data_IF_250057397970
#
_entry.id   IF_250057397970
#
_cell.length_a   1.000
_cell.length_b   1.000
_cell.length_c   1.000
_cell.angle_alpha   90.00
_cell.angle_beta   90.00
_cell.angle_gamma   90.00
#
_symmetry.space_group_name_H-M   'P 1'
#
loop_
_entity.id
_entity.type
_entity.pdbx_description
1 polymer ?
#
# COMPACT_ATOMS: atom_id res chain seq x y z
N UNK A 1 3.14 44.25 -46.61
CA UNK A 1 3.55 43.26 -45.61
C UNK A 1 4.28 44.76 -44.64
N UNK A 2 4.15 44.37 -43.46
CA UNK A 2 5.07 45.36 -42.36
C UNK A 2 6.68 44.53 -43.22
N UNK A 3 7.36 45.98 -42.85
CA UNK A 3 9.06 45.95 -42.58
C UNK A 3 9.28 46.77 -41.85
N UNK A 4 10.50 46.28 -41.17
CA UNK A 4 11.11 47.09 -40.38
C UNK A 4 13.06 46.72 -41.30
N UNK A 5 13.63 48.24 -40.90
CA UNK A 5 14.59 48.14 -41.47
C UNK A 5 14.67 47.24 -43.09
N UNK A 6 14.32 47.07 -43.88
CA UNK A 6 14.47 46.44 -44.80
C UNK A 6 13.84 44.89 -44.96
N UNK A 7 13.46 44.38 -43.62
CA UNK A 7 13.19 42.79 -43.63
C UNK A 7 11.83 42.83 -43.09
N UNK A 8 11.30 41.61 -43.76
CA UNK A 8 9.49 41.17 -43.65
C UNK A 8 9.46 41.16 -41.83
N UNK A 9 8.10 41.89 -41.45
CA UNK A 9 8.15 41.75 -40.03
C UNK A 9 6.97 41.46 -39.62
N UNK A 10 6.18 40.93 -38.05
CA UNK A 10 5.13 40.95 -37.69
C UNK A 10 5.04 41.44 -36.77
N UNK A 11 4.00 41.85 -36.17
CA UNK A 11 3.25 42.78 -34.79
C UNK A 11 2.94 41.58 -33.77
N UNK A 12 3.03 41.57 -32.89
CA UNK A 12 2.54 40.18 -32.17
C UNK A 12 2.07 41.04 -30.78
N UNK A 13 1.22 40.37 -30.07
CA UNK A 13 0.65 41.03 -28.85
C UNK A 13 1.55 40.50 -27.80
N UNK A 14 2.38 40.93 -27.30
CA UNK A 14 3.21 40.35 -25.82
C UNK A 14 3.09 39.50 -24.69
N UNK A 15 1.71 40.46 -24.27
CA UNK A 15 1.13 39.92 -23.01
C UNK A 15 0.08 38.84 -22.99
N UNK A 16 -0.32 38.28 -24.91
CA UNK A 16 -1.21 37.34 -25.06
C UNK A 16 -0.64 36.04 -25.86
N UNK A 17 -0.40 36.98 -27.45
CA UNK A 17 0.04 35.83 -28.36
C UNK A 17 1.79 35.29 -27.72
N UNK A 18 2.49 35.99 -27.64
CA UNK A 18 4.07 36.06 -27.56
C UNK A 18 3.82 34.73 -26.16
N UNK A 19 3.08 35.19 -25.12
CA UNK A 19 3.24 34.47 -23.49
C UNK A 19 2.41 33.26 -24.01
N UNK A 20 1.31 33.12 -24.79
CA UNK A 20 0.60 31.71 -24.94
C UNK A 20 1.86 30.72 -25.85
N UNK A 21 2.42 31.45 -26.68
CA UNK A 21 3.42 30.83 -27.79
C UNK A 21 4.67 30.27 -26.89
N UNK A 22 5.09 31.04 -25.68
CA UNK A 22 6.68 30.88 -25.03
C UNK A 22 5.98 29.85 -24.39
N UNK A 23 4.83 29.79 -23.65
CA UNK A 23 4.30 28.78 -22.40
C UNK A 23 4.45 27.43 -23.25
N UNK A 24 4.02 27.16 -24.28
CA UNK A 24 3.50 26.25 -25.37
C UNK A 24 5.29 25.32 -25.77
N UNK A 25 6.19 26.17 -25.82
CA UNK A 25 7.56 25.84 -26.23
C UNK A 25 8.16 25.66 -24.72
N UNK A 26 8.23 26.14 -23.81
CA UNK A 26 8.82 25.99 -22.42
C UNK A 26 7.99 24.64 -21.57
N UNK A 27 6.73 24.48 -22.09
CA UNK A 27 5.94 23.20 -21.61
C UNK A 27 6.50 21.72 -22.74
N UNK A 28 6.74 21.77 -23.96
CA UNK A 28 7.41 21.32 -24.49
C UNK A 28 8.63 20.51 -24.30
N UNK A 29 9.58 21.33 -24.08
CA UNK A 29 11.33 21.43 -24.12
C UNK A 29 11.71 21.17 -22.69
N UNK A 30 10.96 21.76 -21.87
CA UNK A 30 11.23 22.29 -20.79
C UNK A 30 12.16 23.62 -20.80
N UNK A 31 12.04 24.21 -19.02
CA UNK A 31 12.81 25.98 -19.16
C UNK A 31 14.15 25.59 -19.55
N UNK A 32 14.97 24.40 -19.44
CA UNK A 32 16.71 25.03 -19.65
C UNK A 32 16.79 24.84 -20.63
N UNK A 33 16.31 24.02 -21.50
CA UNK A 33 16.73 23.79 -23.19
C UNK A 33 15.94 24.95 -23.81
N UNK A 34 14.62 25.65 -23.54
CA UNK A 34 13.98 26.97 -23.99
C UNK A 34 15.01 28.17 -24.07
N UNK A 35 15.53 28.34 -22.79
CA UNK A 35 16.64 29.44 -22.52
C UNK A 35 17.24 29.08 -23.36
N UNK A 36 18.01 28.01 -23.38
CA UNK A 36 19.39 27.94 -24.50
C UNK A 36 18.72 27.93 -25.89
N UNK A 37 17.69 27.57 -26.10
CA UNK A 37 17.48 27.95 -27.74
C UNK A 37 16.78 29.17 -27.73
N UNK A 38 16.72 30.18 -26.86
CA UNK A 38 16.43 31.79 -27.08
C UNK A 38 17.49 32.37 -27.32
N UNK A 39 18.77 31.80 -26.70
CA UNK A 39 20.57 32.13 -26.49
C UNK A 39 20.95 31.89 -27.56
N UNK A 40 20.76 30.92 -28.23
CA UNK A 40 21.00 30.74 -29.62
C UNK A 40 20.39 31.61 -30.30
N UNK A 41 19.55 31.86 -30.92
CA UNK A 41 18.85 32.71 -31.42
C UNK A 41 19.21 33.88 -31.25
N UNK A 42 19.70 34.37 -29.98
CA UNK A 42 19.94 35.63 -29.80
C UNK A 42 21.44 35.99 -30.17
N UNK A 43 22.17 34.71 -30.24
CA UNK A 43 23.61 34.69 -30.90
C UNK A 43 23.50 34.60 -32.41
N UNK A 44 22.78 34.06 -32.84
CA UNK A 44 22.69 33.50 -34.35
C UNK A 44 22.34 35.08 -34.55
N UNK A 45 21.57 35.73 -34.59
CA UNK A 45 20.74 36.76 -34.52
C UNK A 45 21.43 38.44 -35.00
N UNK A 46 22.71 38.43 -34.70
CA UNK A 46 23.61 39.32 -34.09
C UNK A 46 24.46 39.87 -35.38
N UNK A 47 23.99 39.05 -36.62
CA UNK A 47 24.91 39.63 -38.16
C UNK A 47 24.94 40.76 -38.51
N UNK A 48 23.61 40.86 -38.18
CA UNK A 48 22.95 42.21 -39.11
C UNK A 48 23.48 43.87 -38.20
N UNK A 49 22.99 42.82 -36.87
CA UNK A 49 23.33 44.57 -36.21
C UNK A 49 24.80 44.75 -35.60
N UNK A 50 25.25 43.60 -35.82
CA UNK A 50 27.06 44.27 -35.94
C UNK A 50 27.69 44.80 -37.18
N UNK A 51 26.86 44.49 -38.06
CA UNK A 51 26.99 44.85 -39.70
C UNK A 51 26.62 46.20 -39.24
N UNK A 52 25.77 46.71 -38.70
CA UNK A 52 24.80 48.03 -38.82
C UNK A 52 25.92 49.37 -37.65
N UNK A 53 26.21 48.28 -36.70
CA UNK A 53 27.26 48.92 -35.72
C UNK A 53 28.73 48.92 -35.80
N UNK A 54 29.24 48.78 -37.03
CA UNK A 54 30.38 49.07 -37.85
C UNK A 54 30.45 50.05 -38.82
N UNK A 55 29.05 50.50 -38.68
CA UNK A 55 29.09 52.04 -39.73
C UNK A 55 29.28 53.19 -38.64
N UNK A 56 29.58 53.14 -37.16
CA UNK A 56 29.57 54.27 -36.94
C UNK A 56 31.29 53.76 -35.97
N UNK A 57 31.62 55.13 -35.24
CA UNK A 57 33.35 55.12 -35.53
C UNK A 57 33.72 54.28 -33.65
N UNK A 58 32.55 54.08 -32.93
CA UNK A 58 32.91 53.29 -31.61
C UNK A 58 31.67 52.34 -31.56
N UNK A 59 32.15 51.17 -31.04
CA UNK A 59 31.23 50.27 -30.77
C UNK A 59 29.96 50.47 -29.43
N UNK A 60 30.24 51.67 -29.11
CA UNK A 60 29.11 52.14 -28.13
C UNK A 60 28.37 53.66 -28.75
N UNK A 61 28.85 54.19 -29.92
CA UNK A 61 28.06 55.14 -30.88
C UNK A 61 27.00 54.14 -31.65
N UNK A 62 27.95 52.71 -32.16
CA UNK A 62 26.98 51.69 -32.98
C UNK A 62 25.54 51.62 -32.04
N UNK A 63 25.92 50.78 -31.22
CA UNK A 63 24.93 50.50 -30.02
C UNK A 63 24.09 51.25 -29.49
N UNK A 64 24.33 52.23 -29.08
CA UNK A 64 23.26 53.73 -28.85
C UNK A 64 22.20 53.58 -30.50
N UNK A 65 22.67 53.74 -31.26
CA UNK A 65 22.18 53.32 -32.51
C UNK A 65 21.44 52.28 -32.34
N UNK A 66 21.70 50.91 -32.30
CA UNK A 66 21.23 49.89 -32.60
C UNK A 66 20.08 49.72 -31.22
N UNK A 67 20.43 50.18 -30.34
CA UNK A 67 19.49 50.61 -29.06
C UNK A 67 17.86 51.07 -29.55
N UNK A 68 18.35 52.50 -30.30
CA UNK A 68 17.21 53.33 -30.74
C UNK A 68 15.91 52.28 -31.50
N UNK A 69 16.95 51.43 -32.65
CA UNK A 69 16.02 50.31 -33.53
C UNK A 69 15.96 49.19 -32.33
N UNK A 70 16.13 49.09 -32.15
CA UNK A 70 15.76 47.54 -30.50
C UNK A 70 14.46 48.24 -29.97
N UNK A 71 14.54 49.66 -29.41
CA UNK A 71 13.42 49.74 -28.71
C UNK A 71 12.38 50.12 -29.87
N UNK A 72 12.16 51.13 -31.09
CA UNK A 72 11.28 50.80 -31.84
C UNK A 72 10.89 49.74 -31.88
N UNK A 73 11.35 48.48 -32.48
CA UNK A 73 11.43 46.87 -32.51
C UNK A 73 10.31 46.62 -31.33
N UNK A 74 10.52 46.91 -30.43
CA UNK A 74 9.73 46.44 -29.17
C UNK A 74 10.48 45.47 -28.21
N UNK A 75 12.06 45.33 -28.53
CA UNK A 75 13.00 44.57 -28.12
C UNK A 75 13.29 45.09 -26.39
N UNK A 76 13.22 46.48 -26.22
CA UNK A 76 13.07 47.05 -24.55
C UNK A 76 14.50 48.56 -25.35
N UNK A 77 14.74 48.52 -23.90
CA UNK A 77 15.40 49.67 -24.25
C UNK A 77 16.82 49.29 -23.67
N UNK A 78 17.52 49.79 -24.57
CA UNK A 78 19.02 48.95 -23.93
C UNK A 78 20.12 49.62 -24.13
N UNK A 79 20.60 49.43 -22.76
CA UNK A 79 22.38 50.91 -22.94
C UNK A 79 23.55 49.94 -21.96
N UNK A 80 24.47 50.27 -22.74
CA UNK A 80 25.95 49.95 -21.64
C UNK A 80 26.28 50.72 -20.66
N UNK A 81 25.73 49.89 -19.39
CA UNK A 81 26.11 50.32 -18.19
C UNK A 81 27.18 50.67 -18.07
N UNK A 82 28.64 49.28 -18.46
CA UNK A 82 30.03 49.59 -18.23
C UNK A 82 30.76 48.71 -19.46
N UNK A 83 31.70 48.87 -20.32
CA UNK A 83 32.73 48.15 -21.19
C UNK A 83 34.08 48.41 -20.65
N UNK A 84 34.45 47.02 -20.08
CA UNK A 84 35.91 46.63 -20.01
C UNK A 84 36.76 45.55 -21.14
N UNK A 85 37.55 46.61 -21.75
CA UNK A 85 37.88 46.42 -23.02
C UNK A 85 39.14 45.16 -22.62
N UNK A 86 40.21 45.52 -21.18
CA UNK A 86 41.43 44.99 -20.86
C UNK A 86 40.89 43.46 -20.12
N UNK A 87 39.43 43.44 -19.80
CA UNK A 87 39.03 42.42 -18.81
C UNK A 87 38.19 41.95 -19.63
N UNK A 88 37.55 41.92 -20.81
CA UNK A 88 37.03 41.76 -21.72
C UNK A 88 35.19 41.04 -21.04
N UNK A 89 34.63 42.38 -20.27
CA UNK A 89 33.85 42.83 -19.39
C UNK A 89 32.96 43.16 -20.13
N UNK A 90 31.98 42.87 -20.54
CA UNK A 90 30.53 44.34 -20.86
C UNK A 90 29.49 44.04 -19.88
N UNK A 91 28.91 45.25 -19.29
CA UNK A 91 27.63 45.21 -18.69
C UNK A 91 26.80 45.71 -19.06
N UNK A 92 25.64 45.14 -19.52
CA UNK A 92 24.26 45.34 -19.86
C UNK A 92 23.40 46.00 -19.25
N UNK A 93 22.42 46.15 -19.78
CA UNK A 93 21.02 47.08 -19.22
C UNK A 93 19.86 46.44 -20.25
N UNK A 94 18.41 45.79 -19.96
CA UNK A 94 18.09 46.06 -21.08
C UNK A 94 16.32 46.53 -20.08
N UNK A 95 15.51 47.63 -20.35
CA UNK A 95 14.36 48.26 -18.98
C UNK A 95 13.06 47.89 -20.55
N UNK A 96 12.15 47.77 -19.87
CA UNK A 96 10.99 47.09 -21.01
C UNK A 96 11.54 46.37 -21.95
N UNK A 97 11.84 45.10 -21.38
CA UNK A 97 12.00 44.28 -22.73
C UNK A 97 10.80 42.88 -22.71
N UNK A 98 10.96 42.82 -23.79
CA UNK A 98 9.90 42.07 -24.18
C UNK A 98 9.96 40.27 -23.66
N UNK A 99 10.98 39.95 -23.24
CA UNK A 99 11.11 38.99 -22.61
C UNK A 99 10.88 38.75 -21.49
N UNK A 100 10.82 39.83 -20.24
CA UNK A 100 10.44 39.93 -19.18
C UNK A 100 8.54 40.02 -19.51
N UNK A 101 8.28 40.97 -20.28
CA UNK A 101 6.71 41.42 -20.75
C UNK A 101 5.68 40.15 -20.61
N UNK A 102 6.49 39.31 -21.41
CA UNK A 102 5.00 38.33 -21.79
C UNK A 102 5.78 37.05 -20.02
N UNK A 103 6.53 36.98 -19.94
CA UNK A 103 6.92 36.31 -18.20
C UNK A 103 6.25 36.71 -16.67
N UNK A 104 6.05 38.38 -17.12
CA UNK A 104 5.13 38.62 -15.65
C UNK A 104 3.64 38.47 -16.46
N UNK A 105 3.17 38.71 -17.37
CA UNK A 105 1.97 37.91 -18.07
C UNK A 105 1.81 36.56 -17.24
N UNK A 106 2.74 35.59 -17.45
CA UNK A 106 2.61 34.16 -17.34
C UNK A 106 3.12 34.14 -15.64
N UNK A 107 2.94 35.08 -15.08
CA UNK A 107 3.82 34.59 -13.69
C UNK A 107 5.05 33.83 -13.54
N UNK A 108 5.84 34.17 -14.44
CA UNK A 108 6.87 33.01 -14.61
C UNK A 108 8.11 33.91 -14.71
N UNK A 109 9.43 33.23 -14.24
CA UNK A 109 10.64 33.68 -14.59
C UNK A 109 11.58 32.87 -15.18
N UNK A 110 12.04 32.18 -16.97
CA UNK A 110 12.71 31.49 -16.80
C UNK A 110 14.07 32.16 -17.42
N UNK A 111 13.98 33.98 -16.93
CA UNK A 111 15.39 34.41 -17.97
C UNK A 111 15.27 34.72 -19.36
N UNK A 112 15.96 36.13 -19.13
CA UNK A 112 15.87 36.91 -20.94
C UNK A 112 17.37 35.96 -21.97
N UNK A 113 16.67 34.78 -22.13
CA UNK A 113 17.76 34.42 -22.79
C UNK A 113 17.95 34.80 -24.24
N UNK A 114 16.64 35.24 -24.90
CA UNK A 114 17.06 35.60 -26.20
C UNK A 114 18.13 37.07 -25.98
N UNK A 115 17.83 38.60 -25.19
CA UNK A 115 18.70 39.27 -24.47
C UNK A 115 20.15 38.61 -24.33
N UNK A 116 20.22 38.16 -23.44
CA UNK A 116 21.45 37.10 -22.98
C UNK A 116 22.38 36.80 -23.97
N UNK A 117 21.88 36.41 -25.20
CA UNK A 117 22.29 35.64 -26.64
C UNK A 117 22.49 36.54 -27.48
N UNK A 118 21.79 37.74 -27.71
CA UNK A 118 22.52 39.23 -28.45
C UNK A 118 23.55 39.58 -27.69
N UNK A 119 23.33 40.04 -26.70
CA UNK A 119 24.49 40.94 -25.79
C UNK A 119 26.00 40.00 -25.65
N UNK A 120 25.89 38.38 -25.70
CA UNK A 120 26.56 37.25 -25.85
C UNK A 120 27.55 37.66 -27.70
N UNK A 121 26.36 37.02 -27.68
CA UNK A 121 27.07 37.25 -29.79
C UNK A 121 27.75 38.78 -30.02
N UNK A 122 27.51 40.12 -29.21
CA UNK A 122 27.79 41.28 -29.98
C UNK A 122 29.39 41.03 -29.22
N UNK A 123 29.37 41.02 -27.62
CA UNK A 123 30.59 41.09 -27.24
C UNK A 123 31.67 40.10 -27.83
N UNK A 124 31.20 38.54 -28.21
CA UNK A 124 32.23 38.27 -28.84
C UNK A 124 32.77 38.33 -30.15
N UNK A 125 32.06 39.15 -31.17
CA UNK A 125 32.62 40.26 -31.81
C UNK A 125 33.29 41.43 -31.67
N UNK A 126 32.80 41.44 -30.58
CA UNK A 126 33.74 42.66 -30.12
C UNK A 126 35.01 42.45 -29.32
N UNK A 127 35.36 41.09 -28.43
CA UNK A 127 36.12 40.92 -28.09
C UNK A 127 37.40 39.95 -28.64
N UNK A 128 36.46 39.15 -29.85
CA UNK A 128 37.45 38.16 -30.56
C UNK A 128 37.50 37.03 -29.81
N UNK A 129 36.77 36.77 -28.92
CA UNK A 129 36.79 35.55 -27.70
C UNK A 129 35.31 35.12 -27.71
N UNK A 130 34.70 33.72 -27.65
CA UNK A 130 33.65 33.19 -27.07
C UNK A 130 33.21 33.98 -26.01
N UNK A 131 32.35 34.41 -25.50
CA UNK A 131 31.73 35.49 -24.53
C UNK A 131 30.05 34.75 -23.97
N UNK A 132 30.24 34.73 -22.96
CA UNK A 132 28.59 34.35 -22.26
C UNK A 132 27.86 35.31 -21.37
N UNK A 133 26.99 35.85 -21.50
CA UNK A 133 25.77 36.89 -20.47
C UNK A 133 25.18 35.92 -19.37
N UNK A 134 25.53 36.66 -18.33
CA UNK A 134 24.85 36.26 -17.03
C UNK A 134 23.82 37.30 -16.39
N UNK A 135 22.56 36.77 -16.75
CA UNK A 135 21.85 37.47 -15.87
C UNK A 135 21.81 37.63 -14.38
N UNK A 136 22.06 38.61 -14.12
CA UNK A 136 22.08 39.24 -12.25
C UNK A 136 20.88 39.95 -12.41
N UNK A 137 20.21 40.38 -12.79
CA UNK A 137 18.77 41.53 -11.97
C UNK A 137 17.31 40.65 -13.76
N UNK A 138 16.07 41.38 -12.73
CA UNK A 138 15.20 40.46 -13.90
C UNK A 138 14.19 40.98 -13.56
N UNK A 139 13.81 41.46 -14.38
CA UNK A 139 12.15 42.38 -14.51
C UNK A 139 11.17 41.68 -14.45
N UNK A 140 10.60 40.42 -14.21
CA UNK A 140 10.13 39.55 -14.25
C UNK A 140 9.71 39.17 -12.62
N UNK A 141 10.87 39.06 -12.11
CA UNK A 141 11.05 39.29 -10.48
C UNK A 141 10.67 40.82 -9.59
N UNK A 142 10.13 41.54 -10.57
CA UNK A 142 9.80 42.88 -9.88
C UNK A 142 10.94 44.19 -9.57
N UNK A 143 12.26 43.52 -10.32
CA UNK A 143 13.38 44.36 -10.45
C UNK A 143 13.01 45.31 -11.69
N UNK A 144 13.59 46.84 -11.38
CA UNK A 144 13.69 47.53 -12.52
C UNK A 144 13.72 47.37 -13.96
N UNK A 145 15.30 46.56 -13.61
CA UNK A 145 15.69 46.72 -15.31
C UNK A 145 16.15 44.97 -15.13
N UNK A 146 16.43 44.20 -16.31
CA UNK A 146 17.44 43.43 -16.61
C UNK A 146 18.81 43.68 -16.86
N UNK A 147 19.35 43.17 -15.74
CA UNK A 147 21.45 43.56 -15.77
C UNK A 147 21.96 41.94 -16.38
N UNK A 148 22.90 42.27 -17.30
CA UNK A 148 23.97 41.36 -18.03
C UNK A 148 25.17 41.05 -17.73
N UNK A 149 25.46 40.39 -17.12
CA UNK A 149 27.33 40.80 -17.07
C UNK A 149 27.77 39.73 -18.47
N UNK A 150 28.42 40.17 -19.27
CA UNK A 150 29.21 39.29 -20.23
C UNK A 150 30.75 39.75 -20.18
N UNK A 151 30.56 38.22 -20.65
CA UNK A 151 32.42 38.05 -19.94
C UNK A 151 33.15 36.51 -21.25
N UNK A 152 34.26 36.48 -21.14
CA UNK A 152 34.82 35.25 -22.26
C UNK A 152 34.52 33.90 -21.19
N UNK A 153 34.18 33.07 -21.87
CA UNK A 153 33.53 31.53 -21.54
C UNK A 153 33.99 30.41 -22.38
N UNK A 154 34.51 29.51 -21.91
CA UNK A 154 33.86 27.79 -22.86
C UNK A 154 32.91 27.17 -22.83
N UNK A 155 31.76 28.30 -22.41
CA UNK A 155 30.21 27.41 -22.52
C UNK A 155 30.06 27.78 -23.95
N UNK A 156 29.42 26.38 -24.59
CA UNK A 156 28.81 26.99 -25.87
C UNK A 156 27.58 26.38 -25.55
N UNK A 157 25.90 26.80 -26.93
CA UNK A 157 25.41 26.60 -26.52
C UNK A 157 25.14 24.60 -26.79
N UNK A 158 25.41 24.27 -27.86
CA UNK A 158 25.72 22.65 -28.16
C UNK A 158 26.30 22.08 -27.04
N UNK A 159 27.53 22.24 -26.29
CA UNK A 159 27.82 21.46 -24.96
C UNK A 159 26.92 21.93 -24.27
N UNK A 160 26.27 22.71 -23.67
CA UNK A 160 25.37 22.60 -23.08
C UNK A 160 23.64 22.19 -22.52
N UNK A 161 23.70 21.70 -24.04
CA UNK A 161 22.83 20.71 -24.82
C UNK A 161 22.89 19.21 -24.58
N UNK A 162 23.72 18.76 -25.45
CA UNK A 162 24.73 18.03 -24.77
C UNK A 162 24.42 17.39 -23.71
N UNK A 163 25.33 18.36 -22.91
CA UNK A 163 24.85 17.91 -21.03
C UNK A 163 23.98 17.90 -20.95
N UNK A 164 22.73 18.54 -21.11
CA UNK A 164 20.96 17.97 -20.35
C UNK A 164 20.48 16.90 -20.52
N UNK A 165 21.12 16.76 -22.59
CA UNK A 165 20.74 15.25 -23.17
C UNK A 165 21.70 14.00 -22.30
N UNK A 166 22.91 14.39 -22.04
CA UNK A 166 23.27 13.16 -21.09
C UNK A 166 22.57 12.88 -19.77
N UNK A 167 22.35 14.11 -19.33
CA UNK A 167 21.85 14.19 -17.60
C UNK A 167 20.42 13.47 -17.80
N UNK A 168 19.69 13.78 -18.75
CA UNK A 168 18.32 12.84 -18.73
C UNK A 168 18.51 11.74 -19.33
N UNK A 169 19.49 11.01 -19.77
CA UNK A 169 19.82 9.54 -20.57
C UNK A 169 19.85 9.18 -19.42
N UNK A 170 20.98 9.95 -18.26
CA UNK A 170 21.30 8.86 -16.88
C UNK A 170 20.24 8.55 -16.31
N UNK A 171 19.21 9.45 -16.19
CA UNK A 171 17.96 9.66 -15.10
C UNK A 171 17.10 8.26 -15.47
N UNK A 172 17.18 8.44 -16.63
CA UNK A 172 15.73 7.56 -17.93
C UNK A 172 16.54 6.59 -17.30
N UNK A 173 17.30 6.02 -17.46
CA UNK A 173 18.34 4.76 -17.23
C UNK A 173 18.16 3.80 -16.14
N UNK A 174 18.62 4.96 -14.98
CA UNK A 174 18.55 4.90 -13.38
C UNK A 174 17.03 4.48 -13.16
N UNK A 175 16.47 5.37 -13.62
CA UNK A 175 14.86 5.06 -13.22
C UNK A 175 14.70 3.59 -13.79
N UNK A 176 14.71 3.19 -15.07
CA UNK A 176 14.39 1.57 -15.47
C UNK A 176 14.77 0.79 -14.83
N UNK A 177 16.28 0.60 -14.40
CA UNK A 177 16.76 -0.06 -13.33
C UNK A 177 15.76 -0.13 -11.88
N UNK A 178 15.18 1.02 -10.88
CA UNK A 178 15.10 0.93 -10.00
C UNK A 178 13.38 0.39 -10.53
N UNK A 179 12.83 0.60 -11.70
CA UNK A 179 11.70 0.00 -11.78
C UNK A 179 11.49 -1.44 -11.83
N UNK A 180 12.83 -1.83 -12.42
CA UNK A 180 13.11 -3.16 -12.64
C UNK A 180 13.02 -4.24 -11.26
N UNK A 181 13.79 -3.31 -10.48
CA UNK A 181 14.00 -4.09 -9.11
C UNK A 181 12.43 -3.96 -8.20
N UNK A 182 11.70 -3.08 -7.62
CA UNK A 182 10.63 -2.97 -7.33
C UNK A 182 9.67 -4.24 -7.90
N UNK A 183 9.60 -4.60 -9.67
CA UNK A 183 8.60 -5.16 -10.24
C UNK A 183 9.41 -6.72 -9.43
N UNK A 184 10.56 -6.84 -9.29
CA UNK A 184 11.36 -8.40 -8.73
C UNK A 184 11.06 -8.27 -7.53
N UNK A 185 10.90 -7.38 -6.57
CA UNK A 185 10.47 -7.60 -5.19
C UNK A 185 8.95 -7.66 -4.57
N UNK A 186 8.19 -7.10 -6.14
CA UNK A 186 6.64 -7.26 -5.80
C UNK A 186 6.38 -8.88 -6.09
N UNK A 187 6.94 -9.30 -7.08
CA UNK A 187 6.87 -10.41 -7.46
C UNK A 187 7.03 -11.66 -6.22
N UNK A 188 8.21 -11.77 -6.14
CA UNK A 188 8.68 -12.10 -4.76
C UNK A 188 8.11 -12.17 -3.77
N UNK A 189 7.75 -11.41 -2.60
CA UNK A 189 6.54 -10.82 -2.06
C UNK A 189 5.03 -11.50 -2.48
N UNK A 190 4.40 -11.46 -3.60
CA UNK A 190 3.33 -12.17 -4.18
C UNK A 190 3.22 -13.67 -3.56
N UNK A 191 5.11 -13.87 -4.28
CA UNK A 191 4.89 -15.72 -4.53
C UNK A 191 4.58 -16.21 -3.14
N UNK A 192 5.01 -15.16 -1.98
CA UNK A 192 5.46 -15.44 -0.27
C UNK A 192 4.10 -15.58 -0.01
N UNK A 193 3.65 -14.55 0.38
CA UNK A 193 1.91 -14.52 0.48
C UNK A 193 0.96 -15.62 -0.23
N UNK A 194 1.15 -15.75 -1.49
CA UNK A 194 0.66 -17.03 -2.12
C UNK A 194 0.64 -18.29 -1.18
N UNK A 195 2.32 -18.57 -0.80
CA UNK A 195 2.76 -19.91 -0.02
C UNK A 195 2.27 -19.65 0.84
N UNK A 196 2.08 -18.53 1.86
CA UNK A 196 1.63 -18.17 2.78
C UNK A 196 -0.01 -18.86 3.06
N UNK A 197 -0.50 -17.91 2.09
CA UNK A 197 -2.43 -18.44 2.27
C UNK A 197 -2.23 -19.98 2.01
N UNK A 198 -1.49 -20.55 1.52
CA UNK A 198 -1.81 -22.22 1.15
C UNK A 198 -1.34 -22.85 2.29
N UNK A 199 -0.79 -22.65 3.02
CA UNK A 199 -0.36 -23.24 4.06
C UNK A 199 -1.60 -23.05 5.43
N UNK A 200 -1.60 -21.57 5.27
CA UNK A 200 -2.63 -21.27 6.27
C UNK A 200 -4.10 -22.09 5.81
N UNK A 201 -4.39 -22.43 4.87
CA UNK A 201 -5.97 -23.16 4.39
C UNK A 201 -5.50 -24.71 4.99
N UNK A 202 -4.12 -25.10 4.57
CA UNK A 202 -3.78 -26.27 4.46
C UNK A 202 -4.21 -26.60 6.37
N UNK A 203 -3.49 -25.88 7.34
CA UNK A 203 -3.53 -25.93 8.59
C UNK A 203 -5.03 -25.89 9.18
N UNK A 204 -6.01 -24.99 8.64
CA UNK A 204 -7.25 -24.98 9.07
C UNK A 204 -7.95 -25.61 8.72
N UNK A 205 -7.86 -26.63 7.73
CA UNK A 205 -8.43 -28.15 7.37
C UNK A 205 -8.14 -29.41 8.41
N UNK A 206 -6.58 -29.05 8.56
CA UNK A 206 -6.40 -30.25 9.25
C UNK A 206 -6.66 -30.23 10.72
N UNK A 207 -7.20 -28.51 11.53
CA UNK A 207 -7.35 -28.60 12.83
C UNK A 207 -8.56 -29.00 12.88
N UNK A 208 -9.80 -28.70 11.67
CA UNK A 208 -11.15 -29.11 11.63
C UNK A 208 -11.75 -30.37 11.72
N UNK A 209 -10.41 -30.96 10.98
CA UNK A 209 -10.12 -32.82 11.01
C UNK A 209 -10.18 -33.15 12.46
N UNK A 210 -8.82 -32.66 13.26
CA UNK A 210 -8.49 -32.95 14.59
C UNK A 210 -10.23 -33.11 15.30
N UNK A 211 -10.75 -31.49 15.41
CA UNK A 211 -11.48 -31.28 16.15
C UNK A 211 -12.87 -32.70 16.09
N UNK A 212 -12.92 -32.53 14.88
CA UNK A 212 -14.04 -33.65 14.27
C UNK A 212 -13.80 -34.77 15.26
N UNK A 213 -12.94 -35.67 14.48
CA UNK A 213 -12.04 -36.36 15.28
C UNK A 213 -12.00 -36.72 16.81
N UNK A 214 -11.58 -35.86 17.66
CA UNK A 214 -11.46 -35.51 18.79
C UNK A 214 -13.01 -35.59 19.68
N UNK A 215 -13.65 -34.96 19.07
CA UNK A 215 -15.05 -34.90 19.21
C UNK A 215 -16.28 -36.57 19.28
N UNK A 216 -15.51 -37.12 17.96
CA UNK A 216 -15.87 -38.43 17.79
C UNK A 216 -15.58 -40.00 19.01
N UNK A 217 -14.25 -39.54 19.16
CA UNK A 217 -13.84 -40.40 20.36
C UNK A 217 -14.44 -39.80 21.91
N UNK A 218 -15.33 -39.02 22.23
CA UNK A 218 -15.35 -38.57 23.44
C UNK A 218 -16.55 -38.47 24.49
N UNK A 219 -16.95 -39.78 23.59
CA UNK A 219 -18.35 -40.38 24.12
C UNK A 219 -19.47 -41.79 23.56
N UNK A 220 -18.41 -42.89 23.42
CA UNK A 220 -18.29 -43.89 22.92
C UNK A 220 -19.76 -44.77 23.82
N UNK A 221 -20.56 -44.94 23.06
CA UNK A 221 -21.83 -45.82 23.60
C UNK A 221 -21.46 -47.46 23.34
N UNK A 222 -21.63 -47.87 24.38
CA UNK A 222 -20.46 -49.36 23.99
C UNK A 222 -22.02 -50.22 24.93
N UNK A 223 -21.85 -51.74 24.36
CA UNK A 223 -22.82 -52.33 24.65
C UNK A 223 -22.15 -53.11 25.39
N UNK A 224 -22.76 -53.29 26.87
CA UNK A 224 -22.01 -53.91 27.78
C UNK A 224 -22.60 -55.48 27.88
N UNK A 225 -23.51 -55.27 27.42
CA UNK A 225 -24.78 -57.06 27.70
C UNK A 225 -25.24 -56.80 26.63
N UNK A 226 -26.05 -58.29 26.06
CA UNK A 226 -27.13 -58.44 25.21
C UNK A 226 -28.62 -57.29 26.10
N UNK A 227 -29.06 -56.32 25.62
CA UNK A 227 -29.79 -55.61 25.99
C UNK A 227 -29.47 -54.56 26.91
N UNK A 228 -28.42 -54.08 27.20
CA UNK A 228 -27.55 -53.56 28.13
C UNK A 228 -26.70 -52.66 27.26
N UNK A 229 -26.62 -51.27 27.41
CA UNK A 229 -25.73 -49.92 27.20
C UNK A 229 -25.03 -48.93 28.14
N UNK A 230 -23.73 -49.23 27.42
CA UNK A 230 -23.26 -47.94 28.57
C UNK A 230 -23.17 -46.58 27.86
N UNK A 231 -23.23 -45.53 28.95
CA UNK A 231 -22.51 -44.47 28.28
C UNK A 231 -21.79 -43.61 29.40
N UNK A 232 -20.41 -43.83 29.23
CA UNK A 232 -19.03 -42.87 29.87
C UNK A 232 -19.41 -41.65 29.65
N UNK A 233 -19.72 -40.55 30.58
CA UNK A 233 -19.86 -38.82 30.46
C UNK A 233 -18.31 -38.57 31.13
N UNK A 234 -17.23 -38.38 30.46
CA UNK A 234 -16.10 -37.49 30.70
C UNK A 234 -16.24 -36.27 30.53
N UNK A 235 -16.03 -35.18 31.58
CA UNK A 235 -15.61 -33.80 31.25
C UNK A 235 -17.20 -33.28 31.13
N UNK A 236 -17.16 -31.60 31.14
CA UNK A 236 -18.60 -30.72 31.02
C UNK A 236 -19.35 -31.43 30.12
N UNK A 237 -20.28 -30.99 30.43
CA UNK A 237 -21.46 -31.57 29.22
C UNK A 237 -22.55 -30.15 28.87
N UNK A 238 -22.26 -29.86 28.09
CA UNK A 238 -22.57 -28.47 27.82
C UNK A 238 -23.70 -28.92 26.98
N UNK A 239 -24.64 -27.90 26.55
CA UNK A 239 -25.64 -28.05 26.08
C UNK A 239 -26.32 -29.00 24.70
N UNK A 240 -25.06 -28.26 23.58
CA UNK A 240 -24.32 -28.75 22.19
C UNK A 240 -24.01 -30.22 22.35
N UNK A 241 -23.25 -30.65 23.18
CA UNK A 241 -22.83 -32.26 23.42
C UNK A 241 -23.69 -32.86 24.22
N UNK A 242 -24.63 -32.13 25.05
CA UNK A 242 -26.16 -33.00 25.86
C UNK A 242 -26.81 -33.73 24.87
N UNK A 243 -26.83 -32.75 23.46
CA UNK A 243 -27.54 -32.62 22.51
C UNK A 243 -27.59 -34.10 21.70
N UNK A 244 -26.18 -33.98 21.59
CA UNK A 244 -25.92 -35.12 20.84
C UNK A 244 -25.90 -36.22 21.68
N UNK A 245 -25.14 -36.42 22.35
CA UNK A 245 -25.35 -37.50 23.55
C UNK A 245 -26.38 -37.89 23.47
N UNK A 246 -27.48 -37.52 24.07
CA UNK A 246 -29.12 -37.65 23.76
C UNK A 246 -29.20 -38.46 22.61
N UNK A 247 -29.07 -38.01 21.40
CA UNK A 247 -29.43 -38.16 19.94
C UNK A 247 -28.82 -39.42 19.56
N UNK A 248 -27.33 -40.47 19.74
CA UNK A 248 -26.91 -40.93 19.90
C UNK A 248 -27.46 -42.25 20.90
N UNK A 249 -27.52 -41.49 22.25
CA UNK A 249 -28.18 -43.06 22.89
C UNK A 249 -29.46 -43.27 22.57
N UNK A 250 -30.34 -42.23 22.15
CA UNK A 250 -31.90 -42.95 22.10
C UNK A 250 -31.67 -43.64 20.00
N UNK A 251 -30.93 -43.72 19.41
CA UNK A 251 -30.61 -44.39 18.07
C UNK A 251 -29.82 -45.65 18.59
N UNK A 252 -29.05 -45.59 19.74
CA UNK A 252 -28.91 -47.29 20.05
C UNK A 252 -29.70 -48.11 20.62
N UNK A 253 -30.57 -47.14 21.58
CA UNK A 253 -31.70 -47.99 22.26
C UNK A 253 -32.15 -48.42 21.56
N UNK A 254 -32.65 -47.77 20.45
CA UNK A 254 -33.50 -48.74 19.33
C UNK A 254 -33.41 -49.56 18.29
N UNK A 255 -32.16 -48.99 17.74
CA UNK A 255 -30.76 -49.95 17.32
C UNK A 255 -30.88 -51.74 17.52
N UNK A 256 -30.43 -51.34 18.96
CA UNK A 256 -29.50 -52.46 20.11
C UNK A 256 -30.99 -53.27 20.68
N UNK A 257 -32.07 -52.55 20.83
CA UNK A 257 -33.57 -53.08 21.55
C UNK A 257 -33.08 -52.90 22.83
N UNK A 258 -32.36 -52.11 23.38
CA UNK A 258 -31.84 -52.12 24.71
C UNK A 258 -32.30 -51.84 25.83
N UNK A 259 -32.79 -52.37 26.98
CA UNK A 259 -33.94 -52.23 28.33
C UNK A 259 -33.44 -51.77 28.89
N UNK A 260 -31.97 -51.64 28.68
CA UNK A 260 -31.11 -50.59 30.06
C UNK A 260 -30.23 -49.52 29.57
N UNK A 261 -29.93 -48.63 30.06
CA UNK A 261 -28.90 -47.99 29.85
C UNK A 261 -28.24 -47.13 31.37
N UNK A 262 -26.77 -47.41 31.46
CA UNK A 262 -26.14 -46.93 32.41
C UNK A 262 -25.24 -45.90 31.58
N UNK A 263 -25.71 -44.61 32.65
CA UNK A 263 -24.77 -43.42 32.34
C UNK A 263 -23.71 -43.63 33.52
N UNK A 264 -22.50 -43.63 32.96
CA UNK A 264 -21.13 -43.69 33.79
C UNK A 264 -20.78 -42.30 34.04
N UNK A 265 -21.05 -41.55 35.52
CA UNK A 265 -20.70 -39.80 35.58
C UNK A 265 -19.08 -40.13 36.43
N UNK A 266 -18.45 -41.14 36.28
CA UNK A 266 -17.19 -41.63 36.97
C UNK A 266 -16.02 -40.02 36.22
N UNK A 267 -16.20 -39.95 35.16
CA UNK A 267 -15.34 -38.96 34.86
C UNK A 267 -15.86 -37.44 34.57
N UNK A 268 -17.11 -37.09 35.45
CA UNK A 268 -17.37 -35.74 35.55
C UNK A 268 -17.41 -35.29 36.98
N UNK A 269 -16.53 -34.25 37.02
CA UNK A 269 -15.85 -34.04 38.13
C UNK A 269 -16.53 -32.43 38.86
N UNK A 270 -17.64 -31.67 38.15
CA UNK A 270 -18.49 -30.82 38.90
C UNK A 270 -20.01 -30.88 37.98
N UNK A 271 -20.76 -30.76 38.48
CA UNK A 271 -22.32 -30.80 37.73
C UNK A 271 -22.68 -29.39 37.86
N UNK A 272 -23.46 -28.90 37.35
CA UNK A 272 -23.92 -27.22 37.23
C UNK A 272 -25.48 -27.57 37.18
N UNK A 273 -26.50 -26.77 37.01
CA UNK A 273 -27.76 -26.93 36.73
C UNK A 273 -27.98 -27.05 35.88
N UNK A 274 -27.47 -26.72 34.61
CA UNK A 274 -27.72 -26.73 32.92
C UNK A 274 -27.28 -28.37 32.63
N UNK A 275 -26.19 -28.99 33.51
CA UNK A 275 -25.80 -29.71 32.66
C UNK A 275 -26.73 -30.99 33.59
N UNK A 276 -26.84 -31.18 34.99
CA UNK A 276 -28.38 -31.68 35.97
C UNK A 276 -29.68 -31.76 34.75
N UNK A 277 -30.33 -31.09 34.74
CA UNK A 277 -31.23 -30.78 33.48
C UNK A 277 -31.07 -31.66 31.99
N UNK A 278 -30.28 -31.02 31.49
CA UNK A 278 -29.38 -32.30 30.43
C UNK A 278 -29.21 -33.44 30.89
N UNK A 279 -28.92 -34.11 31.57
CA UNK A 279 -28.48 -35.49 32.33
C UNK A 279 -30.24 -35.93 32.27
N UNK A 280 -31.05 -34.94 33.10
CA UNK A 280 -32.46 -35.76 33.18
C UNK A 280 -33.00 -36.19 31.85
N UNK A 281 -33.27 -34.71 31.03
CA UNK A 281 -33.79 -34.90 29.81
C UNK A 281 -32.89 -36.46 28.74
N UNK A 282 -31.81 -36.60 29.44
CA UNK A 282 -31.29 -37.99 28.34
C UNK A 282 -31.97 -39.20 29.11
N UNK A 283 -31.95 -38.96 30.48
CA UNK A 283 -32.96 -40.13 30.90
C UNK A 283 -34.15 -40.68 30.80
N UNK A 284 -35.19 -39.31 30.49
CA UNK A 284 -36.76 -39.38 30.33
C UNK A 284 -36.81 -39.58 28.92
N UNK A 285 -35.89 -39.05 28.19
CA UNK A 285 -35.83 -39.75 26.65
C UNK A 285 -35.68 -41.61 26.67
N UNK A 286 -34.83 -41.64 26.84
CA UNK A 286 -34.88 -43.07 27.33
C UNK A 286 -35.38 -43.91 27.46
N UNK A 287 -36.13 -43.72 28.88
CA UNK A 287 -37.14 -44.34 29.62
C UNK A 287 -38.76 -44.26 28.64
N UNK A 288 -38.61 -43.42 28.11
CA UNK A 288 -39.88 -42.99 26.69
C UNK A 288 -40.05 -44.01 25.63
N UNK A 289 -38.63 -44.28 26.11
CA UNK A 289 -38.41 -45.28 24.27
C UNK A 289 -38.48 -47.11 25.07
N UNK A 290 -38.69 -46.81 26.26
CA UNK A 290 -38.37 -48.26 27.01
C UNK A 290 -37.37 -48.66 28.28
N UNK A 291 -36.42 -48.12 27.74
CA UNK A 291 -34.83 -48.41 28.23
C UNK A 291 -34.94 -47.57 29.61
N UNK A 292 -34.97 -48.59 30.66
CA UNK A 292 -34.35 -48.24 32.26
C UNK A 292 -33.26 -47.90 32.45
N UNK A 293 -33.17 -45.78 32.66
CA UNK A 293 -31.39 -45.34 33.42
C UNK A 293 -30.99 -46.01 34.57
N UNK A 294 -29.62 -46.21 34.29
CA UNK A 294 -28.97 -46.62 35.90
C UNK A 294 -28.07 -45.45 35.43
N UNK A 295 -27.99 -44.88 36.67
CA UNK A 295 -26.43 -43.47 37.05
C UNK A 295 -25.99 -44.20 37.59
N UNK A 296 -24.40 -44.17 37.74
CA UNK A 296 -23.22 -44.98 38.01
C UNK A 296 -22.31 -43.71 38.38
N UNK A 297 -21.52 -43.78 39.35
CA UNK A 297 -19.59 -42.84 39.25
C UNK A 297 -20.53 -42.03 39.97
N UNK A 298 -21.35 -41.52 40.54
CA UNK A 298 -21.45 -40.13 41.21
C UNK A 298 -20.40 -40.13 42.27
N UNK A 299 -19.63 -39.20 41.95
CA UNK A 299 -19.05 -38.29 43.01
C UNK A 299 -19.64 -37.63 44.49
N UNK A 300 -19.05 -37.44 45.01
CA UNK A 300 -19.34 -36.75 47.13
C UNK A 300 -19.49 -35.23 46.23
N UNK A 301 -18.98 -34.93 45.64
CA UNK A 301 -19.05 -33.38 45.01
C UNK A 301 -20.26 -33.12 44.30
N UNK A 302 -20.63 -34.22 43.63
CA UNK A 302 -21.36 -34.21 42.53
C UNK A 302 -23.13 -34.10 43.07
N UNK A 303 -22.87 -35.25 44.25
CA UNK A 303 -24.34 -35.68 45.20
C UNK A 303 -24.54 -34.19 45.93
N UNK A 304 -23.72 -33.83 46.39
CA UNK A 304 -23.85 -32.19 47.18
C UNK A 304 -24.36 -31.54 46.36
N UNK A 305 -23.73 -31.41 44.86
CA UNK A 305 -24.68 -30.28 44.13
C UNK A 305 -25.70 -30.57 43.52
N UNK A 306 -26.02 -31.71 43.99
CA UNK A 306 -27.88 -32.51 43.16
C UNK A 306 -28.59 -32.05 44.18
N UNK A 307 -28.31 -31.79 45.54
CA UNK A 307 -28.85 -32.19 46.76
C UNK A 307 -29.00 -30.27 47.00
N UNK A 308 -28.24 -29.74 46.73
CA UNK A 308 -28.08 -27.91 46.74
C UNK A 308 -28.93 -27.28 45.73
N UNK A 309 -28.68 -28.12 44.29
CA UNK A 309 -29.95 -27.46 43.59
C UNK A 309 -31.32 -28.19 43.51
N UNK A 310 -31.46 -28.86 44.16
CA UNK A 310 -33.07 -29.31 44.59
C UNK A 310 -33.44 -30.44 43.27
N UNK A 311 -32.46 -31.12 42.59
CA UNK A 311 -32.82 -31.59 41.51
C UNK A 311 -33.90 -32.85 41.97
N UNK A 312 -34.94 -33.29 41.51
CA UNK A 312 -36.00 -34.52 42.00
C UNK A 312 -35.26 -35.55 41.33
N UNK A 313 -34.79 -36.96 41.68
CA UNK A 313 -33.99 -37.73 41.28
C UNK A 313 -35.12 -39.31 41.53
N UNK A 314 -36.10 -38.71 42.58
CA UNK A 314 -36.48 -40.43 42.97
C UNK A 314 -37.33 -41.17 42.28
N UNK A 315 -36.79 -41.14 40.74
CA UNK A 315 -37.23 -42.20 39.58
C UNK A 315 -36.11 -43.02 39.24
N UNK A 316 -34.36 -42.15 39.25
CA UNK A 316 -33.58 -42.90 38.71
C UNK A 316 -33.10 -43.65 40.02
N UNK A 317 -32.95 -44.63 39.01
CA UNK A 317 -31.87 -45.96 40.10
C UNK A 317 -30.29 -45.55 40.04
N UNK A 318 -29.63 -45.15 41.44
CA UNK A 318 -28.07 -44.88 41.45
C UNK A 318 -27.84 -45.68 42.41
N UNK A 319 -26.24 -45.72 41.40
CA UNK A 319 -25.09 -47.41 41.82
C UNK A 319 -23.77 -46.59 42.34
N UNK A 320 -22.95 -47.22 42.77
CA UNK A 320 -21.81 -46.70 43.26
C UNK A 320 -20.80 -46.84 42.22
N UNK A 321 -21.19 -48.11 41.05
CA UNK A 321 -19.92 -47.87 39.66
C UNK A 321 -20.64 -48.66 38.88
N UNK A 322 -19.69 -48.71 37.39
CA UNK A 322 -20.70 -49.35 36.47
C UNK A 322 -21.21 -50.85 36.49
N UNK A 323 -19.83 -51.58 36.99
CA UNK A 323 -20.03 -53.32 37.70
C UNK A 323 -21.56 -53.24 38.89
N UNK A 324 -21.74 -52.25 39.39
CA UNK A 324 -22.80 -52.59 40.31
C UNK A 324 -24.05 -51.94 39.44
N UNK A 325 -23.95 -51.13 38.24
CA UNK A 325 -25.21 -51.00 37.38
C UNK A 325 -25.71 -52.17 36.72
N UNK A 326 -24.70 -52.99 35.98
CA UNK A 326 -24.27 -53.74 35.22
C UNK A 326 -25.01 -55.23 35.64
N UNK A 327 -24.69 -55.34 37.08
CA UNK A 327 -25.43 -56.32 38.40
C UNK A 327 -26.75 -55.97 38.35
N UNK A 328 -27.29 -54.52 38.72
CA UNK A 328 -28.58 -53.96 39.05
C UNK A 328 -29.65 -54.64 37.61
N UNK A 329 -28.98 -54.39 36.42
CA UNK A 329 -29.82 -54.67 35.04
C UNK A 329 -29.53 -56.07 34.50
N UNK A 330 -29.20 -56.85 34.98
CA UNK A 330 -28.66 -58.27 35.10
C UNK A 330 -29.75 -59.27 35.53
N UNK A 331 -29.90 -58.46 37.27
CA UNK A 331 -30.69 -58.84 38.14
C UNK A 331 -32.07 -58.56 37.53
N UNK A 332 -32.46 -57.51 37.02
CA UNK A 332 -33.65 -57.09 36.46
C UNK A 332 -34.33 -57.68 35.36
N UNK A 333 -33.09 -58.29 34.36
CA UNK A 333 -33.81 -59.11 33.42
C UNK A 333 -34.15 -60.61 33.84
N UNK A 334 -33.49 -60.95 35.19
CA UNK A 334 -33.67 -62.21 35.71
C UNK A 334 -32.85 -63.13 35.06
N UNK A 335 -31.37 -62.55 34.80
CA UNK A 335 -30.44 -63.37 34.58
C UNK A 335 -29.42 -63.17 35.58
N UNK A 336 -28.88 -64.59 35.84
CA UNK A 336 -27.84 -65.13 36.78
C UNK A 336 -26.64 -63.71 36.45
N UNK A 337 -26.22 -62.98 37.42
CA UNK A 337 -25.53 -62.24 37.33
C UNK A 337 -24.17 -63.75 37.51
N UNK A 338 -22.98 -63.09 36.02
CA UNK A 338 -22.03 -63.94 36.08
C UNK A 338 -21.48 -63.74 37.72
N UNK A 339 -21.01 -65.13 37.92
CA UNK A 339 -19.85 -65.42 39.57
C UNK A 339 -18.66 -64.30 39.39
N UNK A 340 -18.57 -63.41 40.28
CA UNK A 340 -17.29 -62.30 40.06
C UNK A 340 -16.10 -63.17 39.71
N UNK A 341 -14.87 -62.36 38.82
CA UNK A 341 -13.75 -63.27 38.21
C UNK A 341 -12.95 -62.75 39.80
N UNK A 342 -12.38 -64.17 40.72
CA UNK A 342 -11.41 -63.61 41.64
C UNK A 342 -10.41 -63.36 40.48
N UNK A 343 -10.23 -61.89 41.06
CA UNK A 343 -8.44 -61.33 40.97
C UNK A 343 -7.74 -61.92 41.57
N UNK A 344 -6.84 -63.47 40.89
CA UNK A 344 -5.36 -63.70 41.50
C UNK A 344 -4.62 -62.68 42.23
N UNK A 345 -4.55 -62.16 43.32
CA UNK A 345 -3.55 -61.25 43.72
C UNK A 345 -2.13 -61.95 43.97
N UNK A 346 -1.33 -62.10 42.82
CA UNK A 346 -0.46 -62.12 42.93
C UNK A 346 1.08 -61.72 43.55
N UNK A 347 1.61 -61.70 44.30
CA UNK A 347 2.38 -60.88 45.32
C UNK A 347 2.90 -60.03 44.85
#
# INVERSE_FOLDING_TARGET
>A
MLSCAGHASVLMWTETTISGLMLGLSRMVGVERFNLALQSGGRDSVDGDWAHITTFPTFEEGFASLAVIAAAAGWGLWEIVSLDREREIGRFRCTNGWEAMYQRALSVCWGSGMMGGKFSGLCARLFGSNCWAQQISFQSRGDEADEFIVRPSDRTVEGDLERLLAADAATRADLAVALERLRQEVEERRVTEDALRRTEKENAFLIEQQARTIAALSTPIIQVWEGILTLPIVGQVSGARATTIMQALLHEIVQRSAHFAILDLTGVDTLDAETADHLLRIVRAAELLGARAIVSGIRPRVAQTIVELGVDLSGLTTVADLEEGLKTALRSMGVRAPSPIQASSQR
#
